data_IF_739746336310
#
_entry.id   IF_739746336310
#
_cell.length_a   1.000
_cell.length_b   1.000
_cell.length_c   1.000
_cell.angle_alpha   90.00
_cell.angle_beta   90.00
_cell.angle_gamma   90.00
#
_symmetry.space_group_name_H-M   'P 1'
#
loop_
_entity.id
_entity.type
_entity.pdbx_description
1 polymer ?
#
# COMPACT_ATOMS: atom_id res chain seq x y z
N UNK A 1 -18.18 7.01 11.62
CA UNK A 1 -17.29 6.74 11.95
C UNK A 1 -15.88 6.51 11.63
N UNK A 2 -15.10 6.66 12.54
CA UNK A 2 -14.10 6.93 12.74
C UNK A 2 -13.14 6.07 12.80
N UNK A 3 -11.94 6.29 12.66
CA UNK A 3 -10.72 5.06 11.96
C UNK A 3 -10.36 4.47 12.90
N UNK A 4 -11.00 4.82 14.22
CA UNK A 4 -10.53 4.23 15.24
C UNK A 4 -9.93 2.82 15.46
N UNK A 5 -8.65 2.96 15.77
CA UNK A 5 -8.13 1.16 15.57
C UNK A 5 -8.26 0.71 17.02
N UNK A 6 -8.65 -0.77 16.37
CA UNK A 6 -8.50 -1.59 17.69
C UNK A 6 -6.98 -2.11 18.11
N UNK A 7 -6.38 -2.25 19.44
CA UNK A 7 -5.29 -2.56 20.14
C UNK A 7 -4.90 -3.94 18.71
N UNK A 8 -3.74 -3.86 18.54
CA UNK A 8 -3.17 -4.26 17.17
C UNK A 8 -3.75 -4.51 16.14
N UNK A 9 -4.49 -3.38 15.72
CA UNK A 9 -4.86 -3.00 13.74
C UNK A 9 -4.16 -1.82 13.59
N UNK A 10 -3.54 -1.93 12.30
CA UNK A 10 -2.95 -0.95 11.56
C UNK A 10 -3.62 -1.09 10.15
N UNK A 11 -3.46 -0.23 9.27
CA UNK A 11 -3.63 -0.02 7.51
C UNK A 11 -2.03 0.11 6.79
N UNK A 12 -2.10 -0.61 6.20
CA UNK A 12 -1.05 -1.05 5.44
C UNK A 12 -1.55 -0.51 3.61
N UNK A 13 -0.71 -0.78 2.66
CA UNK A 13 -0.99 -0.54 1.58
C UNK A 13 -0.15 -2.02 0.71
N UNK A 14 -1.50 -2.34 -0.02
CA UNK A 14 -1.31 -3.23 -0.71
C UNK A 14 -1.33 -3.04 -2.33
N UNK A 15 0.11 -3.56 -3.04
CA UNK A 15 0.72 -3.92 -4.29
C UNK A 15 -0.02 -4.85 -4.91
N UNK A 16 -1.03 -4.59 -5.99
CA UNK A 16 -1.64 -5.83 -6.49
C UNK A 16 -0.70 -5.77 -7.68
N UNK A 17 -0.14 -7.24 -8.24
CA UNK A 17 0.68 -7.74 -9.29
C UNK A 17 -0.13 -8.54 -9.95
N UNK A 18 0.34 -8.27 -11.31
CA UNK A 18 -0.62 -9.57 -12.16
C UNK A 18 -1.12 -10.97 -11.29
N UNK A 19 -0.20 -11.68 -10.74
CA UNK A 19 -0.23 -12.86 -10.09
C UNK A 19 -0.19 -12.90 -8.38
N UNK A 20 -0.26 -12.16 -8.14
CA UNK A 20 0.19 -11.99 -6.42
C UNK A 20 0.09 -10.35 -6.04
N UNK A 21 0.33 -10.50 -4.91
CA UNK A 21 -0.13 -9.00 -3.98
C UNK A 21 1.32 -8.95 -2.73
N UNK A 22 1.82 -8.06 -2.86
CA UNK A 22 2.95 -7.52 -1.30
C UNK A 22 2.13 -6.93 -1.15
N UNK A 23 3.08 -6.68 -0.02
CA UNK A 23 2.79 -5.07 0.93
C UNK A 23 3.87 -3.92 1.21
N UNK A 24 3.86 -3.24 1.04
CA UNK A 24 4.69 -2.29 0.63
C UNK A 24 5.62 -1.82 2.21
N UNK A 25 6.95 -1.85 2.70
CA UNK A 25 7.44 -2.27 3.06
C UNK A 25 8.57 -0.94 3.66
N UNK A 26 8.48 -0.31 2.34
CA UNK A 26 10.09 0.58 2.90
C UNK A 26 9.86 1.51 1.35
N UNK A 27 9.85 2.94 1.87
CA UNK A 27 10.29 4.02 0.79
C UNK A 27 10.83 5.02 1.06
N UNK A 28 11.99 5.26 0.33
CA UNK A 28 12.61 6.70 0.32
C UNK A 28 12.59 7.26 -0.84
N UNK A 29 12.19 8.04 -0.91
CA UNK A 29 12.04 8.93 -1.80
C UNK A 29 12.87 9.58 -2.16
N UNK A 30 13.61 10.19 -1.33
CA UNK A 30 14.92 11.11 -1.38
C UNK A 30 16.15 9.89 -2.39
N UNK A 31 16.36 8.77 -2.15
CA UNK A 31 17.30 7.83 -2.95
C UNK A 31 16.72 7.22 -3.57
N UNK A 32 14.96 6.88 -3.99
CA UNK A 32 14.52 6.69 -4.92
C UNK A 32 14.60 4.79 -4.61
N UNK A 33 14.31 4.72 -3.48
CA UNK A 33 14.13 3.02 -2.92
C UNK A 33 12.82 2.94 -2.29
N UNK A 34 12.25 1.63 -3.29
CA UNK A 34 10.76 1.39 -2.68
C UNK A 34 10.94 -0.34 -2.58
N UNK A 35 10.43 -0.58 -1.15
CA UNK A 35 10.38 -2.33 -1.37
C UNK A 35 9.59 -2.71 -0.66
N UNK A 36 9.04 -3.98 -1.11
CA UNK A 36 8.05 -4.72 -0.87
C UNK A 36 8.31 -5.57 0.11
N UNK A 37 7.62 -6.41 0.41
CA UNK A 37 7.11 -7.74 1.50
C UNK A 37 6.15 -8.70 0.92
N UNK A 38 6.23 -9.83 1.30
CA UNK A 38 5.01 -10.72 1.37
C UNK A 38 4.94 -10.61 3.03
N UNK A 39 5.34 -10.49 3.40
CA UNK A 39 5.11 -10.70 5.23
C UNK A 39 4.60 -9.50 5.54
N UNK A 40 3.21 -9.60 6.17
CA UNK A 40 2.37 -8.54 6.81
C UNK A 40 3.12 -7.64 7.91
N UNK A 41 3.97 -8.60 8.68
CA UNK A 41 4.46 -7.73 9.90
C UNK A 41 5.87 -6.95 9.23
N UNK A 42 6.19 -6.69 8.08
CA UNK A 42 7.31 -6.22 7.69
C UNK A 42 6.44 -4.58 6.82
N UNK A 43 4.92 -4.73 6.56
CA UNK A 43 4.55 -3.88 5.78
C UNK A 43 4.31 -2.52 7.01
N UNK A 44 5.24 -1.11 5.64
CA UNK A 44 4.75 -0.03 6.54
C UNK A 44 3.18 0.25 7.16
N UNK A 45 3.36 0.49 9.06
CA UNK A 45 1.67 0.70 9.41
C UNK A 45 1.12 2.19 9.11
N UNK A 46 0.10 2.54 8.80
CA UNK A 46 -0.75 3.47 9.25
C UNK A 46 -1.50 3.45 9.96
N UNK A 47 -2.01 4.55 10.50
CA UNK A 47 -2.66 4.58 11.83
C UNK A 47 -4.17 4.91 11.24
N UNK A 48 -4.41 5.59 9.69
CA UNK A 48 -5.56 5.61 9.32
C UNK A 48 -5.77 4.50 7.98
N UNK A 49 -7.03 4.54 7.26
CA UNK A 49 -6.92 4.33 6.10
C UNK A 49 -6.56 5.63 5.50
N UNK A 50 -7.11 7.01 5.80
CA UNK A 50 -6.57 8.39 5.10
C UNK A 50 -5.42 8.39 5.26
N UNK A 51 -4.40 8.41 6.17
CA UNK A 51 -2.72 8.79 6.42
C UNK A 51 -2.32 7.65 5.00
N UNK A 52 -2.76 6.08 5.08
CA UNK A 52 -2.46 5.60 4.64
C UNK A 52 -2.79 6.26 2.46
N UNK A 53 -3.63 6.60 2.48
CA UNK A 53 -4.09 7.44 1.17
C UNK A 53 -3.49 8.13 0.69
N UNK A 54 -3.42 9.42 1.85
CA UNK A 54 -2.68 10.51 1.52
C UNK A 54 -0.98 10.25 1.25
N UNK A 55 -0.91 9.31 2.10
CA UNK A 55 1.28 9.16 1.27
C UNK A 55 0.91 8.39 0.46
N UNK A 56 0.32 7.83 0.25
CA UNK A 56 0.12 7.03 -1.59
C UNK A 56 0.01 8.12 -2.63
N UNK A 57 -0.92 9.25 -2.38
CA UNK A 57 -1.40 10.42 -3.26
C UNK A 57 -0.62 11.27 -3.60
N UNK A 58 0.11 11.54 -2.14
CA UNK A 58 1.35 12.68 -2.40
C UNK A 58 2.65 12.01 -2.76
N UNK A 59 2.61 10.70 -2.85
CA UNK A 59 3.84 10.30 -4.10
C UNK A 59 3.23 9.47 -5.36
N UNK A 60 2.47 9.83 -5.57
CA UNK A 60 1.86 8.78 -6.70
C UNK A 60 2.80 8.66 -7.78
N UNK A 61 3.39 10.09 -8.09
CA UNK A 61 4.57 9.79 -9.14
C UNK A 61 5.83 8.80 -8.84
N UNK A 62 6.19 9.26 -7.71
CA UNK A 62 7.05 8.28 -7.34
C UNK A 62 6.66 6.96 -7.04
N UNK A 63 5.55 6.14 -6.76
CA UNK A 63 5.30 5.16 -6.67
C UNK A 63 4.93 4.38 -8.72
N UNK A 64 4.34 5.64 -9.42
CA UNK A 64 4.51 5.60 -11.07
C UNK A 64 5.98 4.94 -11.26
N UNK A 65 7.00 5.39 -11.04
CA UNK A 65 8.06 5.26 -11.86
C UNK A 65 9.02 4.28 -10.67
N UNK A 66 8.32 3.94 -9.87
CA UNK A 66 9.58 3.09 -9.27
C UNK A 66 9.06 1.59 -8.52
N UNK A 67 7.38 1.34 -8.84
CA UNK A 67 6.52 0.70 -8.56
C UNK A 67 6.63 -0.40 -8.77
N UNK A 68 8.07 -1.02 -10.17
CA UNK A 68 8.05 -2.18 -11.08
C UNK A 68 6.90 -2.90 -11.60
N UNK A 69 7.13 -3.22 -12.70
CA UNK A 69 6.66 -3.95 -13.91
C UNK A 69 5.40 -5.03 -13.20
N UNK A 70 4.27 -4.81 -13.99
CA UNK A 70 3.23 -5.78 -13.43
C UNK A 70 1.61 -5.12 -12.27
N UNK A 71 2.41 -4.23 -11.78
CA UNK A 71 1.51 -3.29 -10.66
C UNK A 71 0.08 -3.16 -11.29
N UNK A 72 -0.52 -3.66 -10.86
CA UNK A 72 -1.52 -3.41 -11.48
C UNK A 72 -2.73 -2.18 -10.68
N UNK A 73 -2.90 -2.70 -9.31
CA UNK A 73 -3.43 -1.71 -8.65
C UNK A 73 -2.95 -1.96 -7.41
N UNK A 74 -3.29 -0.93 -6.31
CA UNK A 74 -3.23 -0.50 -4.93
C UNK A 74 -4.33 -0.03 -4.09
N UNK A 75 -4.23 -0.92 -2.94
CA UNK A 75 -5.63 -0.67 -1.91
C UNK A 75 -4.72 -0.47 -0.51
N UNK A 76 -5.77 -0.40 -0.20
CA UNK A 76 -5.18 0.30 1.38
C UNK A 76 -6.24 -1.30 2.12
N UNK A 77 -5.44 -1.70 3.07
CA UNK A 77 -5.73 -2.97 3.80
C UNK A 77 -5.79 -2.65 5.30
N UNK A 78 -6.86 -3.36 6.19
CA UNK A 78 -6.30 -2.84 7.81
C UNK A 78 -6.08 -4.40 7.93
N UNK A 79 -4.90 -4.02 8.86
CA UNK A 79 -4.81 -5.69 9.47
C UNK A 79 -4.88 -5.38 11.31
N UNK A 80 -4.97 -6.96 11.68
CA UNK A 80 -4.91 -7.15 12.61
C UNK A 80 -3.77 -7.76 13.31
N UNK A 81 -3.47 -8.02 14.32
CA UNK A 81 -2.80 -8.66 15.20
C UNK A 81 -1.92 -10.00 15.21
N UNK A 82 -3.19 -10.30 14.38
CA UNK A 82 -3.29 -12.04 13.71
C UNK A 82 -3.08 -12.24 12.33
N UNK A 83 -3.00 -10.75 11.97
CA UNK A 83 -2.45 -10.74 10.32
C UNK A 83 -3.50 -11.34 9.22
N UNK A 84 -4.64 -10.99 10.21
CA UNK A 84 -5.61 -11.12 9.14
C UNK A 84 -6.30 -9.93 8.31
N UNK A 85 -6.01 -10.06 6.88
CA UNK A 85 -6.07 -8.91 6.25
C UNK A 85 -7.41 -8.71 5.87
N UNK A 86 -7.84 -7.26 6.04
CA UNK A 86 -9.67 -6.95 5.88
C UNK A 86 -9.39 -5.20 4.54
N UNK A 87 -9.31 -5.52 3.40
CA UNK A 87 -9.61 -4.37 2.25
C UNK A 87 -11.03 -3.32 2.84
N UNK A 88 -10.10 -2.22 2.95
CA UNK A 88 -10.99 -1.22 3.19
C UNK A 88 -11.73 -0.66 2.20
N UNK A 89 -12.96 -1.11 2.16
CA UNK A 89 -14.39 -0.78 1.21
C UNK A 89 -14.05 0.82 0.65
N UNK A 90 -13.80 0.74 -1.04
CA UNK A 90 -13.92 1.58 -2.00
C UNK A 90 -12.26 2.13 -1.82
N UNK A 91 -11.34 1.38 -1.49
CA UNK A 91 -10.08 1.91 -1.14
C UNK A 91 -9.05 1.86 -2.75
N UNK A 92 -9.71 0.85 -3.00
CA UNK A 92 -9.01 0.70 -4.78
C UNK A 92 -8.77 1.52 -5.72
N UNK A 93 -7.35 2.00 -5.46
CA UNK A 93 -6.68 2.99 -6.80
C UNK A 93 -6.16 2.05 -7.75
N UNK A 94 -6.66 2.34 -8.78
CA UNK A 94 -5.92 2.00 -10.10
C UNK A 94 -4.80 2.68 -10.44
N UNK A 95 -3.17 1.29 -10.95
CA UNK A 95 -2.62 1.88 -10.77
C UNK A 95 -2.44 2.00 -12.40
N UNK A 96 -2.38 3.06 -13.08
CA UNK A 96 -1.73 2.84 -14.47
C UNK A 96 -0.24 3.26 -14.80
N UNK A 97 0.43 2.42 -15.44
CA UNK A 97 1.66 2.91 -15.56
C UNK A 97 1.65 3.24 -17.02
N UNK A 98 2.29 4.58 -17.72
CA UNK A 98 2.51 5.16 -19.07
C UNK A 98 3.06 4.55 -19.66
N UNK A 99 2.52 3.60 -20.57
CA UNK A 99 3.39 3.53 -21.93
C UNK A 99 4.05 4.30 -22.52
N UNK A 100 4.35 4.25 -22.24
CA UNK A 100 5.34 4.98 -23.15
C UNK A 100 5.37 4.94 -24.25
N UNK A 101 4.81 4.72 -24.53
CA UNK A 101 4.60 4.07 -24.73
C UNK A 101 4.59 5.14 -25.62
#
# INVERSE_FOLDING_TARGET
MNDSLKIGEYYVLIFYRKDFYEYLSYVDVNNDIIRTSFKPERAIHFDSESDAKIFFFNNFGFFQRHGGTNLVEVAVGKMAIKYEMEICKDSYVPYQVKDDE
#
